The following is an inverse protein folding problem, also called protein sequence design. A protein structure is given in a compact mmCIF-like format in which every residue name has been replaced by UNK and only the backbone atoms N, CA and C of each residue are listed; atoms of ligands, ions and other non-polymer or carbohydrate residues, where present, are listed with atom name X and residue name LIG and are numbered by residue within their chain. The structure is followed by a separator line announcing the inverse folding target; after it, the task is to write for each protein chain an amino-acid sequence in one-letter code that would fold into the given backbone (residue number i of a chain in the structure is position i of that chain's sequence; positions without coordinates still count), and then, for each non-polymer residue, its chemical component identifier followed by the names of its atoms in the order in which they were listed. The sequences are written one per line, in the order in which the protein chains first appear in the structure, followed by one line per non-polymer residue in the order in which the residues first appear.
data_IF_368983654570
#
_entry.id   IF_368983654570
#
_cell.length_a   1.000
_cell.length_b   1.000
_cell.length_c   1.000
_cell.angle_alpha   90.00
_cell.angle_beta   90.00
_cell.angle_gamma   90.00
#
_symmetry.space_group_name_H-M   'P 1'
#
loop_
_entity.id
_entity.type
_entity.pdbx_description
1 polymer ?
#
# COMPACT_ATOMS: atom_id res chain seq x y z
N UNK A 1 -15.51 28.57 12.16
CA UNK A 1 -13.99 27.11 11.90
C UNK A 1 -13.61 26.87 10.68
N UNK A 2 -13.21 27.17 10.14
CA UNK A 2 -12.75 27.05 8.93
C UNK A 2 -12.48 25.79 8.79
N UNK A 3 -12.16 24.76 9.76
CA UNK A 3 -11.36 23.43 9.53
C UNK A 3 -13.29 22.95 8.94
N UNK A 4 -14.11 22.58 8.99
CA UNK A 4 -15.14 22.17 8.89
C UNK A 4 -14.96 22.17 7.81
N UNK A 5 -15.23 23.11 6.87
CA UNK A 5 -15.35 22.51 5.27
C UNK A 5 -14.05 21.57 4.83
N UNK A 6 -12.89 22.49 5.12
CA UNK A 6 -11.86 21.31 4.63
C UNK A 6 -12.35 19.99 5.31
N UNK A 7 -12.66 19.60 6.36
CA UNK A 7 -13.07 18.35 7.01
C UNK A 7 -13.53 17.68 5.92
N UNK A 8 -14.49 18.15 5.84
CA UNK A 8 -15.77 17.56 4.82
C UNK A 8 -14.90 16.82 3.74
N UNK A 9 -14.70 17.81 3.22
CA UNK A 9 -13.64 17.93 1.91
C UNK A 9 -12.49 16.57 2.15
N UNK A 10 -11.97 16.75 3.10
CA UNK A 10 -10.76 15.87 2.87
C UNK A 10 -11.54 14.79 2.99
N UNK A 11 -12.55 14.32 4.05
CA UNK A 11 -13.34 13.16 4.11
C UNK A 11 -13.75 12.53 2.63
N UNK A 12 -13.98 12.79 2.21
CA UNK A 12 -14.56 12.86 0.45
C UNK A 12 -13.09 12.32 0.04
N UNK A 13 -12.58 13.11 0.15
CA UNK A 13 -11.29 12.88 -0.63
C UNK A 13 -10.31 11.54 -0.19
N UNK A 14 -10.24 11.94 1.13
CA UNK A 14 -9.76 10.51 1.59
C UNK A 14 -10.52 9.28 1.28
N UNK A 15 -11.84 9.22 1.59
CA UNK A 15 -12.96 8.24 0.98
C UNK A 15 -12.41 7.91 -0.72
N UNK A 16 -12.10 8.00 -1.25
CA UNK A 16 -12.07 7.90 -2.57
C UNK A 16 -10.65 7.23 -2.75
N UNK A 17 -9.68 7.94 -2.25
CA UNK A 17 -8.12 7.58 -2.73
C UNK A 17 -8.38 6.14 -2.07
N UNK A 18 -8.81 6.07 -0.79
CA UNK A 18 -8.84 4.64 -0.11
C UNK A 18 -9.74 3.75 -0.65
N UNK A 19 -10.32 4.18 -1.61
CA UNK A 19 -11.54 3.06 -2.39
C UNK A 19 -10.24 2.68 -3.89
N UNK A 20 -9.72 4.20 -4.33
CA UNK A 20 -9.05 3.41 -4.93
C UNK A 20 -7.47 2.86 -4.70
N UNK A 21 -7.17 3.42 -4.01
CA UNK A 21 -6.07 2.28 -3.43
C UNK A 21 -6.16 1.14 -3.21
N UNK A 22 -7.50 0.87 -2.91
CA UNK A 22 -7.68 -0.92 -2.30
C UNK A 22 -8.10 -1.55 -3.72
N UNK A 23 -8.39 -0.77 -4.55
CA UNK A 23 -8.56 -1.95 -6.27
C UNK A 23 -6.96 -1.36 -6.74
N UNK A 24 -5.88 -1.29 -6.38
CA UNK A 24 -4.58 -1.73 -6.68
C UNK A 24 -4.03 -0.03 -7.35
N UNK A 25 -4.61 1.07 -7.42
CA UNK A 25 -4.35 2.10 -8.27
C UNK A 25 -3.01 2.68 -6.93
N UNK A 26 -2.06 2.65 -8.04
CA UNK A 26 -0.67 2.99 -7.45
C UNK A 26 -0.53 4.10 -6.63
N UNK A 27 -1.21 5.13 -7.56
CA UNK A 27 -1.03 6.69 -7.21
C UNK A 27 -1.83 6.92 -5.97
N UNK A 28 -3.01 6.42 -5.81
CA UNK A 28 -3.66 6.57 -4.19
C UNK A 28 -3.07 5.89 -3.68
N UNK A 29 -2.37 4.84 -3.58
CA UNK A 29 -1.68 4.06 -2.50
C UNK A 29 -0.90 4.77 -2.18
N UNK A 30 -0.06 5.65 -2.73
CA UNK A 30 1.24 6.09 -2.28
C UNK A 30 0.60 7.66 -1.91
N UNK A 31 -0.70 8.48 -1.90
CA UNK A 31 -1.00 9.51 -1.37
C UNK A 31 -1.67 9.03 -0.03
N UNK A 32 -2.42 7.51 0.06
CA UNK A 32 -3.04 7.70 0.74
C UNK A 32 -1.89 7.09 2.22
N UNK A 33 -0.65 6.70 1.77
CA UNK A 33 0.40 6.62 2.82
C UNK A 33 0.69 7.44 3.06
N UNK A 34 0.81 8.67 2.17
CA UNK A 34 1.21 10.12 2.87
C UNK A 34 0.67 10.71 3.65
N UNK A 35 -0.70 10.40 3.55
CA UNK A 35 -1.47 11.03 4.44
C UNK A 35 -1.61 10.56 6.00
N UNK A 36 -1.33 8.89 5.80
CA UNK A 36 -0.63 8.16 7.28
C UNK A 36 0.28 8.79 7.93
N UNK A 37 1.32 8.90 6.88
CA UNK A 37 2.38 8.85 7.33
C UNK A 37 2.62 10.40 8.21
N UNK A 38 1.40 11.73 7.07
CA UNK A 38 1.73 13.01 7.90
C UNK A 38 0.78 12.66 9.21
N UNK A 39 -0.61 12.31 9.02
CA UNK A 39 -1.48 12.15 10.15
C UNK A 39 -2.18 13.54 10.21
N UNK A 40 -1.82 14.23 8.78
CA UNK A 40 -2.86 15.53 8.93
C UNK A 40 -4.76 15.50 8.97
N UNK A 41 -5.30 14.81 7.76
CA UNK A 41 -6.67 14.50 8.17
C UNK A 41 -7.23 13.45 8.03
N UNK A 42 -5.92 12.18 8.74
CA UNK A 42 -6.25 11.25 9.37
C UNK A 42 -5.16 10.92 10.23
N UNK A 43 -5.45 10.09 11.34
CA UNK A 43 -4.80 9.73 12.32
C UNK A 43 -3.39 9.48 12.11
N UNK A 44 -2.48 10.03 12.37
CA UNK A 44 -0.95 9.04 11.92
C UNK A 44 -0.86 7.68 12.47
N UNK A 45 -0.27 6.82 11.20
CA UNK A 45 -0.23 5.59 11.70
C UNK A 45 0.83 5.40 11.00
N UNK A 46 2.07 5.18 10.97
CA UNK A 46 3.42 4.51 10.70
C UNK A 46 3.33 2.78 9.53
N UNK A 47 2.39 2.39 10.73
CA UNK A 47 2.41 1.06 9.91
C UNK A 47 1.27 1.17 8.96
N UNK A 48 -0.01 1.80 8.95
CA UNK A 48 -0.34 2.18 7.80
C UNK A 48 0.30 3.02 6.27
N UNK A 49 1.07 3.62 7.02
CA UNK A 49 1.81 4.38 5.99
C UNK A 49 2.52 3.40 4.94
N UNK A 50 3.19 2.50 5.97
CA UNK A 50 4.13 1.81 5.19
C UNK A 50 3.92 0.53 4.21
N UNK A 51 2.69 0.16 4.90
CA UNK A 51 1.79 -0.86 4.42
C UNK A 51 1.36 -0.22 2.72
N UNK A 52 0.82 0.85 2.51
CA UNK A 52 0.58 1.98 1.23
C UNK A 52 1.57 2.05 0.60
N UNK A 53 2.50 2.62 1.16
CA UNK A 53 3.45 2.52 0.13
C UNK A 53 4.21 1.40 -0.14
N UNK A 54 4.26 0.33 0.61
CA UNK A 54 5.01 -1.11 -0.06
C UNK A 54 3.97 -1.53 -0.98
N UNK A 55 2.95 -1.44 -0.83
CA UNK A 55 1.90 -2.07 -2.06
C UNK A 55 1.92 -0.70 -3.41
N UNK A 56 1.90 0.76 -3.55
CA UNK A 56 2.02 1.26 -4.14
C UNK A 56 3.57 0.96 -5.06
N UNK A 57 4.79 0.15 -4.43
CA UNK A 57 6.04 -0.04 -5.15
C UNK A 57 6.11 -1.33 -5.57
N UNK A 58 4.84 -2.49 -5.35
CA UNK A 58 4.79 -3.55 -6.04
C UNK A 58 4.30 -3.11 -6.95
N UNK A 59 5.31 -4.01 -7.86
CA UNK A 59 4.42 -4.15 -9.48
C UNK A 59 3.81 -2.83 -9.99
N UNK A 60 4.38 -1.82 -9.60
CA UNK A 60 3.77 -0.42 -10.32
C UNK A 60 4.66 -0.01 -11.73
N UNK A 61 3.66 -0.21 -12.47
CA UNK A 61 4.03 0.04 -13.73
C UNK A 61 5.07 1.74 -14.00
N UNK A 62 4.56 2.70 -13.33
CA UNK A 62 5.67 3.44 -13.21
C UNK A 62 6.95 4.28 -12.57
N UNK A 63 8.04 3.96 -13.23
CA UNK A 63 8.99 4.23 -12.65
C UNK A 63 9.15 5.11 -11.71
N UNK A 64 8.67 6.31 -11.85
CA UNK A 64 8.44 7.47 -10.98
C UNK A 64 7.83 6.54 -9.93
N UNK A 65 6.29 6.04 -10.06
CA UNK A 65 5.87 5.82 -8.63
C UNK A 65 6.73 4.91 -7.96
N UNK A 66 7.11 3.86 -8.35
CA UNK A 66 7.91 2.66 -7.86
C UNK A 66 8.89 3.47 -7.11
N UNK A 67 10.13 4.60 -7.45
CA UNK A 67 10.47 5.08 -6.80
C UNK A 67 10.16 5.76 -6.02
N UNK A 68 9.35 6.60 -6.06
CA UNK A 68 8.80 7.32 -5.20
C UNK A 68 7.94 6.68 -3.67
N UNK A 69 7.69 5.81 -4.22
CA UNK A 69 6.74 4.73 -2.96
C UNK A 69 7.79 4.14 -2.22
N UNK A 70 8.86 3.68 -2.94
CA UNK A 70 10.13 2.90 -2.32
C UNK A 70 10.80 3.97 -1.45
N UNK A 71 11.12 5.22 -1.67
CA UNK A 71 11.45 6.16 -1.23
C UNK A 71 10.88 6.32 0.05
N UNK A 72 9.46 6.54 0.18
CA UNK A 72 8.68 7.35 0.80
C UNK A 72 8.96 5.76 2.17
N UNK A 73 8.20 4.61 1.62
CA UNK A 73 8.43 3.21 2.41
C UNK A 73 9.68 3.40 3.94
N UNK A 74 11.41 3.60 2.65
CA UNK A 74 12.29 3.92 3.55
C UNK A 74 12.61 4.78 4.85
N UNK A 75 11.72 5.83 4.42
CA UNK A 75 11.38 7.37 5.48
C UNK A 75 10.98 6.31 6.29
N UNK A 76 9.78 6.30 6.12
CA UNK A 76 8.94 5.72 7.24
C UNK A 76 9.29 4.83 8.00
N UNK A 77 10.10 3.41 7.54
CA UNK A 77 10.66 2.69 7.76
C UNK A 77 11.47 2.73 9.41
N UNK A 78 12.02 4.19 9.14
CA UNK A 78 13.58 4.37 10.03
C UNK A 78 12.79 5.14 11.22
N UNK A 79 11.38 5.49 11.20
CA UNK A 79 10.36 5.45 12.38
C UNK A 79 9.37 4.60 12.90
N UNK A 80 9.79 3.38 12.56
CA UNK A 80 9.27 2.26 12.90
C UNK A 80 9.97 1.51 13.65
N UNK A 81 9.50 0.41 14.61
CA UNK A 81 10.16 -0.77 15.43
C UNK A 81 10.22 -1.19 14.59
N UNK A 82 11.26 -2.46 15.11
CA UNK A 82 11.11 -3.92 13.78
C UNK A 82 10.10 -4.76 13.68
N UNK A 83 9.43 -4.52 15.07
CA UNK A 83 8.27 -5.65 15.15
C UNK A 83 6.89 -4.95 14.37
N UNK A 84 7.38 -3.38 14.44
CA UNK A 84 5.83 -2.85 13.45
C UNK A 84 6.61 -2.69 11.82
N UNK A 85 7.57 -2.75 11.46
CA UNK A 85 7.91 -3.14 10.17
C UNK A 85 7.41 -4.81 9.93
N UNK A 86 7.92 -5.42 10.73
CA UNK A 86 7.15 -6.94 10.63
C UNK A 86 6.03 -7.51 10.29
N UNK A 87 4.87 -6.56 11.12
CA UNK A 87 3.73 -6.61 11.29
C UNK A 87 3.05 -6.06 9.93
N UNK A 88 3.76 -5.15 9.16
CA UNK A 88 3.29 -3.98 8.30
C UNK A 88 3.65 -5.19 7.08
N UNK A 89 4.42 -5.68 6.95
CA UNK A 89 5.16 -6.76 6.17
C UNK A 89 4.41 -7.86 5.90
N UNK A 90 3.55 -8.23 7.37
CA UNK A 90 2.66 -9.39 7.20
C UNK A 90 1.44 -8.79 6.26
N UNK A 91 1.35 -8.01 6.95
CA UNK A 91 -0.01 -7.16 6.09
C UNK A 91 -0.33 -6.94 4.64
N UNK A 92 1.22 -6.49 4.03
CA UNK A 92 1.45 -6.29 3.05
C UNK A 92 0.99 -7.67 2.05
N UNK A 93 1.02 -8.24 2.84
CA UNK A 93 1.18 -10.60 2.27
C UNK A 93 -0.11 -10.57 1.61
N UNK A 94 -0.41 -10.63 3.07
CA UNK A 94 -1.97 -10.93 3.27
C UNK A 94 -3.01 -10.05 2.37
N UNK A 95 -2.95 -8.53 2.43
CA UNK A 95 -3.21 -8.28 1.23
C UNK A 95 -3.19 -8.16 -0.14
N UNK A 96 -1.74 -8.70 -0.71
CA UNK A 96 -1.53 -9.52 -2.02
C UNK A 96 -2.21 -10.22 -2.20
N UNK A 97 -1.99 -10.93 -1.27
CA UNK A 97 -2.94 -12.76 -1.40
C UNK A 97 -4.04 -12.63 -1.73
N UNK A 98 -4.79 -11.81 -0.81
CA UNK A 98 -6.39 -11.54 -0.78
C UNK A 98 -6.36 -11.08 -2.61
N UNK A 99 -5.66 -10.24 -2.79
CA UNK A 99 -5.93 -9.81 -4.20
C UNK A 99 -5.85 -9.81 -5.68
N UNK A 100 -4.71 -10.69 -5.31
CA UNK A 100 -4.43 -12.00 -6.11
C UNK A 100 -5.35 -12.97 -6.55
N UNK A 101 -5.66 -12.76 -5.24
CA UNK A 101 -7.02 -14.51 -5.91
C UNK A 101 -8.25 -13.71 -6.17
N UNK A 102 -8.62 -12.34 -6.07
CA UNK A 102 -9.79 -12.08 -6.54
C UNK A 102 -9.50 -12.17 -8.00
N UNK A 103 -7.94 -11.49 -7.91
CA UNK A 103 -7.78 -11.16 -9.81
C UNK A 103 -7.86 -13.04 -10.24
N UNK A 104 -7.54 -13.30 -9.82
CA UNK A 104 -7.25 -14.99 -10.32
C UNK A 104 -8.35 -15.60 -11.29
N UNK A 105 -8.33 -15.75 -12.19
CA UNK A 105 -9.50 -16.63 -13.13
C UNK A 105 -10.01 -18.39 -13.01
N UNK A 106 -10.28 -18.62 -12.54
CA UNK A 106 -10.47 -19.66 -12.48
C UNK A 106 -9.88 -20.53 -13.75
N UNK A 107 -10.51 -20.42 -14.58
CA UNK A 107 -10.23 -21.00 -15.76
C UNK A 107 -8.79 -20.65 -16.71
N UNK A 108 -8.15 -19.58 -15.69
CA UNK A 108 -7.31 -19.32 -16.10
C UNK A 108 -6.23 -19.82 -15.59
N UNK A 109 -5.41 -20.86 -16.01
CA UNK A 109 -4.27 -21.28 -16.01
C UNK A 109 -4.15 -21.60 -14.92
N UNK A 110 -4.31 -22.32 -14.15
CA UNK A 110 -3.17 -22.34 -12.81
C UNK A 110 -1.74 -22.45 -13.03
N UNK A 111 -1.29 -23.55 -13.91
CA UNK A 111 -0.52 -23.47 -14.29
C UNK A 111 0.61 -22.63 -14.12
N UNK A 112 -0.11 -21.99 -15.01
CA UNK A 112 0.86 -20.76 -15.79
C UNK A 112 0.80 -19.32 -14.69
N UNK A 113 0.24 -19.70 -13.41
CA UNK A 113 0.15 -18.37 -12.26
C UNK A 113 1.09 -18.57 -12.27
N UNK A 114 1.54 -17.15 -11.67
CA UNK A 114 2.94 -16.93 -11.54
C UNK A 114 3.34 -17.18 -10.75
N UNK A 115 4.31 -18.33 -10.34
CA UNK A 115 4.91 -18.96 -8.92
C UNK A 115 6.23 -17.99 -9.68
N UNK A 116 6.20 -17.12 -9.82
CA UNK A 116 7.42 -16.30 -10.68
C UNK A 116 7.02 -15.09 -9.39
N UNK A 117 5.71 -14.53 -9.57
CA UNK A 117 5.42 -13.24 -8.79
C UNK A 117 5.06 -13.95 -7.72
N UNK A 118 4.93 -14.77 -7.06
CA UNK A 118 5.04 -15.20 -6.02
C UNK A 118 6.19 -15.34 -5.41
N UNK A 119 7.22 -16.20 -6.48
CA UNK A 119 8.45 -16.39 -5.83
C UNK A 119 8.86 -14.83 -5.30
N UNK A 120 8.70 -13.73 -5.73
CA UNK A 120 9.61 -12.35 -5.90
C UNK A 120 8.70 -11.69 -4.15
N UNK A 121 8.01 -12.23 -4.60
CA UNK A 121 7.10 -11.52 -2.92
C UNK A 121 7.54 -12.55 -1.78
N UNK A 122 7.67 -13.86 -2.20
CA UNK A 122 8.39 -14.77 -1.03
C UNK A 122 10.36 -13.95 -0.84
N UNK A 123 10.38 -13.64 -2.22
CA UNK A 123 12.04 -13.11 -1.79
C UNK A 123 12.03 -11.91 -0.85
N UNK A 124 10.72 -11.36 -1.14
CA UNK A 124 10.94 -9.55 -0.40
C UNK A 124 10.58 -9.81 0.99
N UNK A 125 9.86 -10.76 1.22
CA UNK A 125 8.54 -10.55 2.98
C UNK A 125 8.90 -11.98 3.36
N UNK A 126 10.09 -12.35 3.26
CA UNK A 126 10.05 -14.45 3.65
C UNK A 126 11.19 -14.14 4.82
N UNK A 127 11.38 -13.16 5.04
CA UNK A 127 12.63 -13.18 6.42
C UNK A 127 11.78 -12.79 7.40
#
# INVERSE_FOLDING_TARGET
MPRKGVTQDNTQAINLYRKAAEQGDHKAQNNLGKMYAQGREITQDFVQAYIWFDLAAWKSEGEEIHTTATHNREIISKKMTPDQIAEAQRRVREWVNKHQKKQFHPSGNLENQPRTTNSNLHQRYHL
#
